data_IF_216402804594
#
_entry.id   IF_216402804594
#
_cell.length_a   1.000
_cell.length_b   1.000
_cell.length_c   1.000
_cell.angle_alpha   90.00
_cell.angle_beta   90.00
_cell.angle_gamma   90.00
#
_symmetry.space_group_name_H-M   'P 1'
#
loop_
_entity.id
_entity.type
_entity.pdbx_description
1 polymer ?
#
# COMPACT_ATOMS: atom_id res chain seq x y z
N UNK A 1 20.06 -14.32 -5.91
CA UNK A 1 21.21 -15.19 -5.44
C UNK A 1 21.99 -14.57 -5.11
N UNK A 2 22.73 -15.39 -3.97
CA UNK A 2 23.73 -14.83 -3.23
C UNK A 2 24.95 -14.50 -3.53
N UNK A 3 25.41 -13.31 -3.75
CA UNK A 3 27.07 -12.87 -4.10
C UNK A 3 28.24 -13.67 -3.74
N UNK A 4 27.70 -14.31 -2.67
CA UNK A 4 29.40 -15.60 -2.23
C UNK A 4 29.36 -16.71 -2.57
N UNK A 5 27.97 -17.31 -2.68
CA UNK A 5 28.09 -18.63 -3.08
C UNK A 5 27.51 -18.99 -4.20
N UNK A 6 26.58 -18.15 -4.91
CA UNK A 6 25.79 -18.51 -5.94
C UNK A 6 24.65 -19.14 -6.06
N UNK A 7 24.14 -19.62 -4.61
CA UNK A 7 22.91 -20.31 -4.30
C UNK A 7 21.89 -19.03 -4.41
N UNK A 8 20.77 -19.80 -4.35
CA UNK A 8 19.50 -19.34 -4.54
C UNK A 8 18.66 -18.84 -3.16
N UNK A 9 18.40 -17.35 -2.96
CA UNK A 9 17.93 -16.88 -2.06
C UNK A 9 16.71 -17.09 -1.69
N UNK A 10 16.15 -17.16 -0.43
CA UNK A 10 14.98 -17.11 -0.15
C UNK A 10 14.28 -15.85 0.69
N UNK A 11 13.19 -15.42 0.60
CA UNK A 11 12.15 -14.91 1.55
C UNK A 11 11.95 -15.50 3.25
N UNK A 12 12.56 -15.64 4.24
CA UNK A 12 11.61 -16.15 5.72
C UNK A 12 11.46 -15.00 6.12
N UNK A 13 10.53 -15.18 6.71
CA UNK A 13 10.05 -15.01 8.33
C UNK A 13 11.10 -14.94 9.56
N UNK A 14 11.30 -14.16 10.06
CA UNK A 14 12.25 -14.24 11.15
C UNK A 14 12.08 -13.53 12.52
N UNK A 15 12.19 -13.86 13.85
CA UNK A 15 11.61 -12.95 15.24
C UNK A 15 12.91 -12.60 15.18
N UNK A 16 12.99 -11.29 15.22
CA UNK A 16 14.41 -10.08 15.64
C UNK A 16 14.36 -9.15 16.42
N UNK A 17 14.92 -8.90 16.89
CA UNK A 17 14.61 -7.20 17.31
C UNK A 17 14.70 -6.09 16.76
N UNK A 18 13.78 -4.84 16.41
CA UNK A 18 13.81 -3.93 15.89
C UNK A 18 13.30 -2.55 16.65
N UNK A 19 14.05 -1.65 16.47
CA UNK A 19 14.41 -0.31 17.22
C UNK A 19 12.88 0.25 16.22
N UNK A 20 12.01 0.81 17.01
CA UNK A 20 10.41 1.78 17.00
C UNK A 20 11.05 2.99 16.53
N UNK A 21 12.25 3.09 15.25
CA UNK A 21 12.43 4.27 14.95
C UNK A 21 11.08 5.35 14.57
N UNK A 22 10.11 4.45 13.91
CA UNK A 22 8.89 5.22 13.46
C UNK A 22 8.22 5.85 14.48
N UNK A 23 8.44 5.56 15.70
CA UNK A 23 7.08 6.41 17.00
C UNK A 23 7.90 7.65 17.56
N UNK A 24 9.08 8.11 16.56
CA UNK A 24 9.77 9.43 16.64
C UNK A 24 9.58 9.89 15.43
N UNK A 25 9.14 9.25 14.63
CA UNK A 25 8.67 10.49 13.23
C UNK A 25 8.29 11.49 13.07
N UNK A 26 7.59 12.07 13.77
CA UNK A 26 7.19 13.60 13.96
C UNK A 26 8.03 14.03 14.57
N UNK A 27 8.44 13.71 15.62
CA UNK A 27 9.78 14.46 16.40
C UNK A 27 10.84 14.62 15.56
N UNK A 28 11.16 14.29 14.57
CA UNK A 28 12.35 14.14 14.15
C UNK A 28 12.03 15.39 12.78
N UNK A 29 10.83 15.13 12.69
CA UNK A 29 10.61 16.42 11.35
C UNK A 29 10.43 17.83 11.90
N UNK A 30 9.64 17.58 13.17
CA UNK A 30 9.42 18.83 14.59
C UNK A 30 10.62 19.57 14.42
N UNK A 31 11.87 18.46 15.01
CA UNK A 31 13.20 19.37 15.00
C UNK A 31 13.61 20.00 14.27
N UNK A 32 13.66 19.80 12.82
CA UNK A 32 14.01 20.36 11.91
C UNK A 32 14.03 22.00 11.83
N UNK A 33 12.70 22.41 12.50
CA UNK A 33 12.52 23.74 12.41
C UNK A 33 13.46 25.11 12.90
N UNK A 34 14.46 23.69 14.42
CA UNK A 34 14.74 25.01 14.86
C UNK A 34 16.10 25.14 15.17
N UNK A 35 16.75 24.50 13.47
CA UNK A 35 17.81 23.93 12.72
C UNK A 35 18.50 25.04 11.79
N UNK A 36 19.70 25.44 11.61
CA UNK A 36 20.69 25.79 11.24
C UNK A 36 20.53 25.05 9.85
N UNK A 37 20.04 24.44 9.40
CA UNK A 37 20.63 23.55 8.01
C UNK A 37 20.22 24.22 6.95
N UNK A 38 20.77 24.06 5.69
CA UNK A 38 20.08 24.47 4.76
C UNK A 38 18.79 23.60 4.04
N UNK A 39 18.35 24.09 3.20
CA UNK A 39 16.81 23.96 2.93
C UNK A 39 16.69 22.44 2.05
N UNK A 40 17.93 22.86 1.23
CA UNK A 40 17.94 20.87 1.07
C UNK A 40 18.37 19.72 2.22
N UNK A 41 18.85 20.03 2.63
CA UNK A 41 19.23 19.09 4.51
C UNK A 41 18.19 18.70 4.94
N UNK A 42 17.00 19.50 5.15
CA UNK A 42 16.01 19.67 5.66
C UNK A 42 14.88 18.62 5.00
N UNK A 43 14.76 19.50 3.95
CA UNK A 43 13.92 18.60 2.69
C UNK A 43 14.10 17.14 2.61
N UNK A 44 15.61 16.70 2.34
CA UNK A 44 16.08 15.36 2.34
C UNK A 44 15.64 14.96 3.20
N UNK A 45 15.91 14.88 4.53
CA UNK A 45 15.05 14.18 6.06
C UNK A 45 13.55 14.37 6.01
N UNK A 46 12.64 15.25 5.53
CA UNK A 46 11.60 15.23 5.72
C UNK A 46 10.63 14.02 4.65
N UNK A 47 11.49 14.25 3.50
CA UNK A 47 11.32 13.59 2.33
C UNK A 47 11.74 11.88 2.73
N UNK A 48 12.90 11.81 3.33
CA UNK A 48 12.70 10.35 4.07
C UNK A 48 12.16 10.17 5.09
N UNK A 49 11.99 10.79 5.77
CA UNK A 49 10.91 10.38 6.67
C UNK A 49 9.39 9.56 6.21
N UNK A 50 9.21 11.00 5.22
CA UNK A 50 7.98 10.43 4.56
C UNK A 50 6.37 10.73 5.19
N UNK A 51 6.56 11.71 5.84
CA UNK A 51 4.87 11.62 6.40
C UNK A 51 4.07 12.11 5.89
N UNK A 52 3.07 11.14 5.10
CA UNK A 52 2.00 11.10 4.31
C UNK A 52 0.23 10.73 5.32
N UNK A 53 -0.32 12.07 4.85
CA UNK A 53 -1.39 12.31 5.12
C UNK A 53 -2.43 11.24 4.94
N UNK A 54 -3.49 11.04 5.37
CA UNK A 54 -4.60 10.21 4.39
C UNK A 54 -5.60 9.21 4.77
N UNK A 55 -6.33 8.56 4.38
CA UNK A 55 -7.10 7.62 5.05
C UNK A 55 -7.15 6.11 4.80
N UNK A 56 -7.33 5.43 5.71
CA UNK A 56 -7.65 3.81 6.13
C UNK A 56 -8.74 3.24 5.22
N UNK A 57 -9.13 2.74 4.79
CA UNK A 57 -10.44 2.75 4.05
C UNK A 57 -10.54 1.17 3.90
N UNK A 58 -11.77 0.73 4.50
CA UNK A 58 -12.33 -0.89 4.76
C UNK A 58 -13.34 -1.34 3.55
N UNK A 59 -12.91 -1.89 2.50
CA UNK A 59 -13.65 -2.54 1.33
C UNK A 59 -13.92 -3.93 2.25
N UNK A 60 -15.26 -3.95 2.00
CA UNK A 60 -15.59 -5.83 2.00
C UNK A 60 -15.25 -6.37 1.08
N UNK A 61 -15.36 -7.83 1.11
CA UNK A 61 -15.37 -8.52 -0.05
C UNK A 61 -16.62 -9.74 -0.25
N UNK A 62 -16.84 -10.30 -1.13
CA UNK A 62 -17.75 -11.53 -1.28
C UNK A 62 -17.79 -12.32 -0.66
N UNK A 63 -16.42 -12.56 0.12
CA UNK A 63 -16.15 -13.87 1.03
C UNK A 63 -16.77 -13.58 1.87
N UNK A 64 -17.32 -12.17 2.74
CA UNK A 64 -17.37 -11.75 3.73
C UNK A 64 -16.09 -11.57 4.89
N UNK A 65 -14.97 -11.23 4.29
CA UNK A 65 -13.68 -11.10 4.79
C UNK A 65 -14.04 -9.15 4.54
N UNK A 66 -12.96 -8.34 5.04
CA UNK A 66 -12.78 -7.43 5.01
C UNK A 66 -10.94 -7.04 4.50
N UNK A 67 -10.86 -5.94 3.44
CA UNK A 67 -9.58 -5.21 3.22
C UNK A 67 -9.51 -3.96 3.37
N UNK A 68 -8.74 -4.30 3.93
CA UNK A 68 -8.46 -2.25 4.46
C UNK A 68 -6.92 -1.80 3.49
N UNK A 69 -7.23 -0.45 2.80
CA UNK A 69 -6.26 -0.15 1.60
C UNK A 69 -5.87 1.14 2.66
N UNK A 70 -4.71 1.27 2.55
CA UNK A 70 -4.31 3.33 3.15
C UNK A 70 -4.31 4.45 1.68
N UNK A 71 -4.44 5.48 1.57
CA UNK A 71 -5.00 6.09 0.61
C UNK A 71 -4.67 7.64 1.09
N UNK A 72 -4.11 8.08 0.41
CA UNK A 72 -3.93 9.77 0.52
C UNK A 72 -4.95 10.34 -0.24
N UNK A 73 -5.53 9.71 -1.16
CA UNK A 73 -6.51 10.29 -2.48
C UNK A 73 -8.09 9.63 -2.10
N UNK A 74 -8.52 9.48 -0.57
CA UNK A 74 -9.93 8.86 -0.33
C UNK A 74 -11.04 9.93 -1.07
N UNK A 75 -10.87 10.87 -1.27
CA UNK A 75 -11.69 11.54 -2.43
C UNK A 75 -12.02 11.10 -3.41
N UNK A 76 -11.29 10.31 -4.54
CA UNK A 76 -10.97 9.41 -5.83
C UNK A 76 -12.01 8.11 -5.13
N UNK A 77 -12.30 7.82 -3.94
CA UNK A 77 -12.93 6.59 -3.88
C UNK A 77 -14.05 6.05 -5.00
N UNK A 78 -14.65 6.50 -5.20
CA UNK A 78 -16.03 6.62 -6.19
C UNK A 78 -15.49 6.11 -8.10
N UNK A 79 -14.16 6.33 -8.15
CA UNK A 79 -13.22 6.19 -9.29
C UNK A 79 -12.82 4.81 -8.91
N UNK A 80 -12.85 4.01 -8.02
CA UNK A 80 -12.07 2.93 -7.95
C UNK A 80 -12.84 1.61 -8.59
N UNK A 81 -11.90 1.28 -9.42
CA UNK A 81 -12.74 0.49 -10.24
C UNK A 81 -12.11 -1.22 -10.14
N UNK A 82 -10.61 -1.26 -9.41
CA UNK A 82 -10.29 -2.44 -9.02
C UNK A 82 -9.58 -2.38 -8.10
N UNK A 83 -9.03 -3.48 -7.37
CA UNK A 83 -8.01 -3.60 -6.11
C UNK A 83 -6.77 -4.50 -6.88
N UNK A 84 -6.08 -4.13 -5.85
CA UNK A 84 -4.67 -4.87 -6.18
C UNK A 84 -4.22 -5.57 -4.79
N UNK A 85 -3.70 -7.14 -4.40
CA UNK A 85 -3.32 -7.12 -3.45
C UNK A 85 -2.21 -7.40 -3.18
N UNK A 86 -1.40 -7.91 -2.65
CA UNK A 86 0.23 -8.50 -3.12
C UNK A 86 0.05 -10.12 -3.31
N UNK A 87 1.16 -10.70 -4.06
CA UNK A 87 0.98 -12.24 -4.10
C UNK A 87 1.41 -12.90 -3.01
N UNK A 88 1.59 -12.66 -1.97
CA UNK A 88 1.80 -12.51 -0.21
C UNK A 88 0.62 -12.27 0.69
N UNK A 89 0.16 -11.69 0.41
CA UNK A 89 -1.34 -11.19 0.93
C UNK A 89 -1.79 -12.19 1.55
N UNK A 90 -1.83 -12.02 3.40
CA UNK A 90 -2.76 -13.24 4.35
C UNK A 90 -3.77 -13.91 3.80
N UNK A 91 -4.54 -12.87 3.32
CA UNK A 91 -6.08 -13.07 2.80
C UNK A 91 -6.27 -14.33 1.24
N UNK A 92 -5.01 -13.73 0.68
CA UNK A 92 -5.03 -14.42 -0.65
C UNK A 92 -4.58 -16.09 -0.90
N UNK A 93 -3.57 -15.94 0.51
CA UNK A 93 -3.50 -17.53 0.98
C UNK A 93 -4.98 -18.32 1.94
N UNK A 94 -5.35 -17.79 2.80
CA UNK A 94 -6.71 -18.34 3.25
C UNK A 94 -8.13 -18.23 1.97
N UNK A 95 -8.12 -17.35 0.87
CA UNK A 95 -8.92 -17.69 -0.10
C UNK A 95 -8.56 -18.90 -0.49
N UNK A 96 -7.09 -19.13 -1.20
CA UNK A 96 -6.54 -20.76 -1.65
C UNK A 96 -7.47 -21.84 -0.99
N UNK A 97 -7.01 -22.33 0.66
CA UNK A 97 -7.16 -22.51 1.35
C UNK A 97 -8.38 -23.03 1.57
N UNK A 98 -9.28 -22.12 1.82
CA UNK A 98 -10.94 -22.60 1.47
C UNK A 98 -11.27 -22.66 0.36
N UNK A 99 -10.72 -22.96 -0.75
CA UNK A 99 -11.07 -22.91 -2.16
C UNK A 99 -11.62 -22.21 -2.67
N UNK A 100 -11.91 -21.11 -2.65
CA UNK A 100 -13.31 -19.92 -2.76
C UNK A 100 -12.55 -19.56 -4.27
N UNK A 101 -11.24 -19.66 -4.64
CA UNK A 101 -10.72 -19.18 -5.80
C UNK A 101 -10.70 -20.17 -7.10
N UNK A 102 -11.17 -19.71 -8.04
CA UNK A 102 -11.41 -20.68 -9.08
C UNK A 102 -10.11 -21.02 -10.10
N UNK A 103 -9.40 -19.65 -9.87
CA UNK A 103 -8.44 -20.07 -10.45
C UNK A 103 -6.92 -19.90 -9.69
N UNK A 104 -6.87 -21.06 -8.88
CA UNK A 104 -6.24 -21.46 -7.84
C UNK A 104 -4.51 -21.96 -8.30
N UNK A 105 -4.61 -22.37 -9.55
CA UNK A 105 -3.30 -22.98 -10.18
C UNK A 105 -2.71 -21.78 -10.44
N UNK A 106 -3.83 -20.80 -11.55
CA UNK A 106 -2.90 -19.55 -12.22
C UNK A 106 -2.38 -18.38 -10.70
N UNK A 107 -3.22 -18.60 -9.96
CA UNK A 107 -2.55 -17.50 -8.04
C UNK A 107 -1.37 -18.21 -8.40
N UNK A 108 -1.11 -19.36 -7.46
CA UNK A 108 -0.25 -20.56 -6.84
C UNK A 108 0.94 -20.43 -7.86
N UNK A 109 0.81 -20.00 -9.29
CA UNK A 109 1.87 -19.81 -10.50
C UNK A 109 2.30 -18.56 -9.98
N UNK A 110 1.58 -17.67 -10.39
CA UNK A 110 2.09 -15.95 -10.33
C UNK A 110 2.89 -15.77 -9.02
N UNK A 111 2.21 -16.07 -7.79
CA UNK A 111 3.22 -16.54 -6.64
C UNK A 111 4.13 -16.96 -6.37
N UNK A 112 4.43 -18.06 -7.11
CA UNK A 112 5.69 -18.59 -7.27
C UNK A 112 6.61 -17.99 -8.17
N UNK A 113 5.89 -17.03 -8.80
CA UNK A 113 7.08 -16.27 -9.78
C UNK A 113 7.14 -14.98 -9.31
N UNK A 114 6.90 -14.34 -8.46
CA UNK A 114 6.71 -13.47 -7.98
C UNK A 114 7.36 -13.30 -6.86
N UNK A 115 7.77 -14.67 -6.06
CA UNK A 115 8.71 -14.94 -4.96
C UNK A 115 9.65 -15.00 -5.15
N UNK A 116 10.54 -15.18 -6.63
CA UNK A 116 11.65 -15.53 -7.23
C UNK A 116 12.26 -14.11 -7.37
N UNK A 117 11.33 -12.43 -7.31
CA UNK A 117 11.96 -11.37 -7.99
C UNK A 117 12.20 -10.24 -6.33
N UNK A 118 13.42 -10.23 -6.54
CA UNK A 118 13.48 -8.60 -5.28
C UNK A 118 12.35 -7.74 -5.13
N UNK A 119 12.72 -6.95 -3.90
CA UNK A 119 11.23 -5.72 -3.81
C UNK A 119 11.93 -4.85 -4.34
N UNK A 120 13.24 -4.35 -4.72
CA UNK A 120 13.78 -3.38 -6.03
C UNK A 120 13.41 -3.96 -7.37
N UNK A 121 13.30 -5.39 -8.14
CA UNK A 121 12.83 -5.38 -9.18
C UNK A 121 11.08 -5.56 -9.65
N UNK A 122 10.68 -5.89 -8.40
CA UNK A 122 9.17 -5.56 -8.35
C UNK A 122 8.95 -3.65 -8.15
N UNK A 123 9.81 -2.93 -7.80
CA UNK A 123 9.29 -1.48 -7.59
C UNK A 123 9.77 -0.73 -8.80
N UNK A 124 10.40 -1.54 -9.79
CA UNK A 124 11.11 -0.51 -11.27
C UNK A 124 9.61 -0.18 -11.23
N UNK A 125 9.67 1.34 -11.59
CA UNK A 125 8.15 1.98 -12.45
C UNK A 125 8.15 1.35 -14.22
N UNK A 126 8.79 0.98 -15.10
CA UNK A 126 9.42 1.50 -15.97
C UNK A 126 8.83 -0.08 -16.70
N UNK A 127 8.60 -1.16 -15.33
CA UNK A 127 8.73 -2.21 -15.69
C UNK A 127 7.00 -2.44 -16.56
N UNK A 128 7.02 -3.90 -17.21
CA UNK A 128 5.31 -4.00 -17.60
C UNK A 128 4.19 -4.51 -16.32
N UNK A 129 3.29 -3.81 -16.42
CA UNK A 129 2.54 -4.58 -15.28
C UNK A 129 2.27 -5.79 -15.04
N UNK A 130 1.91 -6.78 -14.46
CA UNK A 130 1.45 -8.17 -14.70
C UNK A 130 0.70 -8.18 -13.87
N UNK A 131 0.13 -9.14 -13.70
CA UNK A 131 -0.98 -9.73 -12.93
C UNK A 131 -2.08 -10.41 -13.05
N UNK A 132 -2.77 -11.70 -11.97
CA UNK A 132 -3.72 -12.14 -11.77
C UNK A 132 -5.03 -12.14 -11.17
N UNK A 133 -6.04 -12.07 -11.84
CA UNK A 133 -7.44 -11.36 -11.76
C UNK A 133 -7.49 -12.58 -10.19
N UNK A 134 -8.49 -12.61 -9.32
CA UNK A 134 -8.68 -13.21 -8.31
C UNK A 134 -10.28 -13.98 -8.71
N UNK A 135 -10.41 -15.00 -9.31
CA UNK A 135 -11.70 -15.33 -9.80
C UNK A 135 -12.51 -16.32 -8.63
N UNK A 136 -13.37 -15.75 -8.14
CA UNK A 136 -14.47 -16.27 -7.19
C UNK A 136 -14.49 -14.97 -5.79
N UNK A 137 -13.89 -14.26 -5.91
CA UNK A 137 -13.78 -13.61 -4.56
C UNK A 137 -14.07 -11.78 -5.44
N UNK A 138 -14.48 -10.50 -5.26
CA UNK A 138 -14.66 -9.71 -5.51
C UNK A 138 -14.35 -8.82 -4.22
N UNK A 139 -14.04 -7.18 -4.42
CA UNK A 139 -14.25 -6.24 -3.30
C UNK A 139 -15.07 -5.69 -3.76
N UNK A 140 -16.10 -4.86 -2.26
CA UNK A 140 -16.96 -4.21 -2.40
C UNK A 140 -16.73 -2.49 -2.14
N UNK A 141 -16.96 -1.62 -3.09
CA UNK A 141 -16.26 -0.03 -2.94
C UNK A 141 -17.24 0.27 -1.42
N UNK A 142 -16.83 0.73 -1.00
CA UNK A 142 -17.93 1.02 0.68
C UNK A 142 -18.67 2.45 0.47
N UNK A 143 -18.87 3.43 -0.86
CA UNK A 143 -19.04 4.32 -0.88
C UNK A 143 -20.49 4.13 -1.89
N UNK A 144 -20.61 3.12 -2.71
CA UNK A 144 -21.55 3.07 -3.67
C UNK A 144 -21.35 1.71 -4.12
N UNK A 145 -21.27 0.72 -3.10
CA UNK A 145 -21.36 -0.70 -2.82
C UNK A 145 -21.26 -1.75 -4.37
N UNK A 146 -20.60 -0.86 -5.26
CA UNK A 146 -20.10 -1.53 -6.46
C UNK A 146 -18.86 -2.78 -6.32
N UNK A 147 -19.40 -3.89 -6.53
CA UNK A 147 -18.09 -5.36 -6.89
C UNK A 147 -17.18 -4.75 -7.23
N UNK A 148 -15.96 -4.86 -7.32
CA UNK A 148 -15.03 -4.40 -8.22
C UNK A 148 -14.02 -5.58 -8.15
N UNK A 149 -13.04 -6.15 -9.13
CA UNK A 149 -12.42 -7.16 -9.36
C UNK A 149 -11.10 -6.90 -8.51
N UNK A 150 -10.65 -8.31 -7.74
CA UNK A 150 -9.64 -8.00 -7.20
C UNK A 150 -8.37 -8.73 -7.86
N UNK A 151 -6.92 -8.42 -8.08
CA UNK A 151 -5.67 -8.59 -8.86
C UNK A 151 -4.72 -8.87 -7.49
N UNK A 152 -4.22 -9.66 -7.61
CA UNK A 152 -2.27 -9.96 -7.43
C UNK A 152 -1.43 -9.52 -8.53
N UNK A 153 -0.25 -8.94 -7.71
CA UNK A 153 -0.15 -7.59 -8.05
C UNK A 153 1.59 -7.97 -7.85
N UNK A 154 2.62 -8.03 -8.48
CA UNK A 154 4.04 -8.14 -8.12
C UNK A 154 4.40 -6.51 -7.77
N UNK A 155 3.94 -5.46 -8.20
CA UNK A 155 3.79 -4.20 -7.68
C UNK A 155 3.39 -3.53 -6.24
N UNK A 156 2.98 -4.59 -6.23
CA UNK A 156 1.94 -4.62 -4.55
C UNK A 156 3.05 -4.93 -3.55
N UNK A 157 3.73 -4.52 -2.77
CA UNK A 157 4.47 -5.09 -1.42
C UNK A 157 3.76 -4.98 -0.26
N UNK A 158 3.89 -6.16 0.20
CA UNK A 158 3.09 -6.64 1.65
C UNK A 158 3.97 -5.74 2.70
N UNK A 159 5.35 -5.29 2.00
CA UNK A 159 6.09 -4.65 3.39
C UNK A 159 5.57 -3.53 2.99
N UNK A 160 4.89 -2.80 2.63
CA UNK A 160 4.49 -1.21 2.58
C UNK A 160 2.78 -1.13 2.67
N UNK A 161 2.27 -0.21 3.70
CA UNK A 161 0.98 -0.34 4.05
C UNK A 161 0.62 -1.34 4.12
N UNK A 162 -0.60 -1.64 3.82
CA UNK A 162 -1.40 -3.05 3.89
C UNK A 162 -1.06 -4.23 3.35
N UNK A 163 -0.21 -3.80 2.28
CA UNK A 163 -0.47 -4.80 1.53
C UNK A 163 -1.42 -5.19 0.35
N UNK A 164 -1.80 -3.99 0.31
CA UNK A 164 -3.45 -3.80 -0.61
C UNK A 164 -3.68 -2.07 -1.09
N UNK A 165 -3.73 -1.95 -2.56
CA UNK A 165 -4.18 -0.55 -2.74
C UNK A 165 -5.84 -0.76 -3.38
N UNK A 166 -6.42 0.31 -3.51
CA UNK A 166 -7.29 0.79 -4.63
C UNK A 166 -6.55 1.31 -5.36
N UNK A 167 -7.15 1.06 -6.89
CA UNK A 167 -6.69 1.39 -7.93
C UNK A 167 -7.72 2.31 -8.39
N UNK A 168 -7.03 3.81 -9.16
CA UNK A 168 -8.35 4.52 -9.64
C UNK A 168 -7.68 5.28 -11.32
N UNK A 169 -8.02 4.13 -12.15
CA UNK A 169 -7.37 4.49 -13.15
C UNK A 169 -7.46 5.85 -14.00
N UNK A 170 -8.51 6.70 -13.96
CA UNK A 170 -8.87 7.93 -14.51
C UNK A 170 -7.52 9.19 -13.60
N UNK A 171 -6.67 8.71 -12.61
CA UNK A 171 -5.74 9.65 -12.23
C UNK A 171 -4.39 9.07 -11.79
N UNK A 172 -4.39 7.86 -11.43
CA UNK A 172 -3.14 6.93 -11.75
C UNK A 172 -2.60 7.01 -13.08
N UNK A 173 -1.31 6.85 -13.13
CA UNK A 173 -0.70 6.62 -14.81
C UNK A 173 -0.73 5.00 -14.70
N UNK A 174 0.06 4.56 -13.58
CA UNK A 174 -0.04 2.72 -13.43
C UNK A 174 -1.60 2.04 -13.40
N UNK A 175 -2.26 2.82 -12.54
CA UNK A 175 -3.66 1.94 -12.70
C UNK A 175 -4.48 2.52 -13.86
N UNK A 176 -4.38 3.44 -14.95
CA UNK A 176 -4.75 3.70 -15.94
C UNK A 176 -3.71 2.20 -17.20
N UNK A 177 -2.73 2.47 -17.62
CA UNK A 177 -2.03 1.29 -17.87
C UNK A 177 -2.36 -0.16 -17.63
N UNK A 178 -2.45 -0.28 -16.33
CA UNK A 178 -3.34 -1.51 -16.00
C UNK A 178 -4.71 -1.51 -16.47
N UNK A 179 -5.34 -0.94 -15.88
CA UNK A 179 -6.89 -1.13 -16.64
C UNK A 179 -7.03 -0.91 -18.18
N UNK A 180 -6.18 -0.37 -19.13
CA UNK A 180 -6.04 -0.78 -20.33
C UNK A 180 -5.49 -1.86 -20.68
N UNK A 181 -5.08 -2.86 -19.76
CA UNK A 181 -4.46 -4.11 -21.07
C UNK A 181 -5.27 -5.03 -20.12
N UNK A 182 -6.30 -4.80 -19.35
CA UNK A 182 -6.55 -6.08 -18.61
C UNK A 182 -8.66 -5.54 -18.73
N UNK A 183 -8.53 -4.24 -19.79
CA UNK A 183 -10.01 -3.83 -20.29
C UNK A 183 -10.74 -3.94 -19.34
N UNK A 184 -10.19 -2.86 -17.94
CA UNK A 184 -10.96 -2.31 -16.73
C UNK A 184 -11.97 -1.06 -17.04
N UNK A 185 -12.67 -0.43 -16.57
CA UNK A 185 -13.67 0.36 -16.73
C UNK A 185 -12.80 1.60 -16.10
N UNK A 186 -12.72 2.82 -16.62
CA UNK A 186 -11.58 4.36 -16.21
C UNK A 186 -13.32 5.31 -16.36
N UNK A 187 -13.23 5.81 -14.87
CA UNK A 187 -14.18 6.64 -14.24
C UNK A 187 -13.29 7.78 -13.46
N UNK A 188 -13.50 9.03 -14.88
CA UNK A 188 -13.03 10.09 -13.88
C UNK A 188 -13.94 10.52 -13.29
N UNK A 189 -13.07 11.02 -12.02
CA UNK A 189 -13.70 11.63 -10.61
C UNK A 189 -13.34 13.04 -10.09
N UNK A 190 -12.55 13.50 -10.51
CA UNK A 190 -11.69 14.72 -10.37
C UNK A 190 -11.76 15.20 -11.81
N UNK A 191 -12.09 16.54 -12.07
CA UNK A 191 -12.31 17.80 -13.13
C UNK A 191 -11.49 18.48 -13.05
N UNK A 192 -10.42 18.79 -14.01
CA UNK A 192 -9.45 19.85 -13.72
C UNK A 192 -9.39 20.71 -14.31
N UNK A 193 -8.88 21.85 -14.58
CA UNK A 193 -8.74 22.86 -15.47
C UNK A 193 -8.50 23.11 -16.74
N UNK A 194 -7.97 21.71 -17.71
CA UNK A 194 -7.78 20.93 -18.37
C UNK A 194 -8.49 20.21 -18.95
N UNK A 195 -8.76 19.95 -20.11
CA UNK A 195 -9.75 19.13 -20.97
C UNK A 195 -8.71 17.64 -20.54
N UNK A 196 -9.16 16.56 -19.82
CA UNK A 196 -8.77 15.14 -20.03
C UNK A 196 -8.99 14.48 -21.31
N UNK A 197 -8.02 13.61 -21.79
CA UNK A 197 -8.52 12.65 -22.96
C UNK A 197 -8.03 11.07 -21.69
N UNK A 198 -9.20 10.35 -21.25
CA UNK A 198 -9.11 9.08 -20.77
C UNK A 198 -8.73 8.06 -21.77
N UNK A 199 -8.75 8.35 -22.99
CA UNK A 199 -8.51 7.18 -24.09
C UNK A 199 -7.18 7.36 -24.36
N UNK A 200 -5.98 8.01 -24.19
CA UNK A 200 -5.13 7.87 -24.49
C UNK A 200 -3.71 8.37 -22.84
N UNK A 201 -4.52 8.86 -21.81
CA UNK A 201 -3.41 8.81 -20.54
C UNK A 201 -4.55 8.99 -19.59
N UNK A 202 -4.12 8.59 -18.01
CA UNK A 202 -4.56 9.08 -16.99
C UNK A 202 -3.73 10.79 -17.10
N UNK A 203 -5.00 11.51 -16.22
CA UNK A 203 -5.64 12.80 -15.59
C UNK A 203 -4.90 12.75 -14.48
N UNK A 204 -3.29 13.17 -14.52
CA UNK A 204 -2.93 13.78 -13.22
C UNK A 204 -2.85 14.87 -12.15
N UNK A 205 -3.42 15.75 -13.00
CA UNK A 205 -2.94 16.89 -12.42
C UNK A 205 -3.90 16.96 -11.72
N UNK A 206 -4.98 16.57 -10.64
CA UNK A 206 -6.05 16.64 -9.91
C UNK A 206 -5.59 17.37 -8.55
N UNK A 207 -4.44 18.10 -8.11
CA UNK A 207 -4.51 18.91 -7.07
C UNK A 207 -5.62 20.10 -7.33
N UNK A 208 -6.06 20.82 -7.48
CA UNK A 208 -7.05 21.66 -8.20
C UNK A 208 -8.14 21.46 -8.14
N UNK A 209 -8.07 20.29 -8.89
CA UNK A 209 -9.37 19.99 -9.75
C UNK A 209 -11.08 20.07 -8.72
N UNK A 210 -12.21 19.65 -9.52
CA UNK A 210 -13.51 19.43 -8.71
C UNK A 210 -13.80 18.61 -8.73
N UNK A 211 -14.56 17.77 -7.85
CA UNK A 211 -15.36 16.18 -7.89
C UNK A 211 -16.39 16.21 -8.79
N UNK A 212 -16.65 15.17 -9.69
CA UNK A 212 -17.38 14.92 -10.70
C UNK A 212 -17.66 13.12 -10.36
N UNK A 213 -19.14 12.79 -11.12
CA UNK A 213 -19.33 10.96 -10.68
C UNK A 213 -19.03 10.39 -9.45
N UNK A 214 -19.16 11.62 -8.49
CA UNK A 214 -18.35 11.02 -6.96
C UNK A 214 -19.88 11.44 -5.85
N UNK A 215 -21.09 11.66 -6.16
CA UNK A 215 -21.95 11.12 -5.35
C UNK A 215 -22.24 12.58 -4.74
N UNK A 216 -21.94 12.46 -3.27
CA UNK A 216 -22.09 13.43 -1.83
C UNK A 216 -20.91 14.42 -2.23
N UNK A 217 -19.94 13.95 -3.00
CA UNK A 217 -18.67 14.77 -3.29
C UNK A 217 -18.99 15.93 -4.35
N UNK A 218 -19.52 15.83 -5.14
CA UNK A 218 -19.71 16.44 -6.52
C UNK A 218 -20.09 17.67 -6.45
N UNK A 219 -18.61 18.64 -7.06
CA UNK A 219 -18.97 20.28 -7.18
C UNK A 219 -17.63 20.50 -5.65
N UNK A 220 -16.94 19.60 -5.04
CA UNK A 220 -16.41 20.39 -4.07
C UNK A 220 -15.35 20.18 -4.76
N UNK A 221 -14.36 21.47 -4.09
CA UNK A 221 -12.83 21.07 -4.28
C UNK A 221 -12.10 19.49 -3.53
N UNK A 222 -10.81 19.35 -4.48
CA UNK A 222 -10.20 18.05 -3.95
C UNK A 222 -10.03 18.02 -2.39
N UNK A 223 -9.81 19.21 -1.77
CA UNK A 223 -9.30 19.50 -0.08
C UNK A 223 -10.46 19.13 0.43
N UNK A 224 -11.51 19.97 -0.27
CA UNK A 224 -12.74 19.52 0.95
C UNK A 224 -13.59 18.13 0.64
N UNK A 225 -13.25 17.63 -0.31
CA UNK A 225 -13.73 16.50 -0.60
C UNK A 225 -13.06 14.96 -0.03
N UNK A 226 -11.64 15.43 0.35
CA UNK A 226 -10.95 14.70 1.34
C UNK A 226 -11.49 14.68 2.86
N UNK A 227 -11.86 15.83 3.08
CA UNK A 227 -12.38 15.81 4.72
C UNK A 227 -13.79 15.37 4.84
N UNK A 228 -14.50 15.76 3.80
CA UNK A 228 -15.84 15.25 4.02
C UNK A 228 -15.65 13.79 3.57
N UNK A 229 -15.25 13.35 3.00
CA UNK A 229 -14.85 11.73 2.94
C UNK A 229 -14.27 10.67 3.93
N UNK A 230 -13.69 11.48 4.93
CA UNK A 230 -12.75 10.90 6.03
C UNK A 230 -13.82 11.42 6.95
N UNK A 231 -14.69 12.19 7.33
CA UNK A 231 -16.00 12.55 7.98
C UNK A 231 -16.83 11.30 8.29
N UNK A 232 -16.93 11.04 6.48
CA UNK A 232 -18.09 10.08 5.78
C UNK A 232 -17.35 8.56 6.36
N UNK A 233 -16.58 8.42 6.06
CA UNK A 233 -15.86 7.57 6.20
C UNK A 233 -15.71 7.04 8.27
N UNK A 234 -15.52 7.86 8.74
CA UNK A 234 -15.77 7.56 10.31
C UNK A 234 -17.06 6.78 10.43
N UNK A 235 -18.21 8.16 10.01
CA UNK A 235 -19.81 7.97 10.35
C UNK A 235 -20.29 6.69 10.34
N UNK A 236 -19.50 5.95 8.83
CA UNK A 236 -20.29 4.39 8.31
C UNK A 236 -19.59 3.87 9.19
N UNK A 237 -18.09 3.74 9.91
CA UNK A 237 -17.63 2.68 10.41
C UNK A 237 -16.75 1.86 8.97
N UNK A 238 -16.30 2.59 8.07
CA UNK A 238 -15.84 2.19 6.44
C UNK A 238 -14.64 2.90 6.31
N UNK A 239 -13.88 3.30 7.85
CA UNK A 239 -12.41 3.94 7.62
C UNK A 239 -12.11 5.25 8.81
N UNK A 240 -10.96 5.21 8.70
CA UNK A 240 -10.72 6.56 9.57
C UNK A 240 -9.35 7.66 9.12
N UNK A 241 -9.37 8.01 9.72
CA UNK A 241 -8.29 9.11 9.27
C UNK A 241 -6.82 8.48 10.00
N UNK A 242 -6.00 8.51 8.66
CA UNK A 242 -4.57 8.23 8.98
C UNK A 242 -2.90 9.02 8.63
N UNK A 243 -2.25 8.96 9.58
CA UNK A 243 -1.13 9.18 9.10
C UNK A 243 0.05 8.37 9.01
N UNK A 244 0.57 7.93 7.79
CA UNK A 244 1.65 6.98 7.46
C UNK A 244 3.02 7.19 7.04
N UNK A 245 3.99 6.81 7.50
CA UNK A 245 5.33 7.73 7.25
C UNK A 245 6.07 5.81 6.00
N UNK A 246 7.49 6.93 5.53
CA UNK A 246 8.15 6.30 4.77
C UNK A 246 8.85 5.15 5.21
N UNK A 247 9.46 5.94 6.16
CA UNK A 247 10.41 5.84 7.06
C UNK A 247 10.00 4.07 7.75
N UNK A 248 11.39 3.05 7.97
CA UNK A 248 10.67 1.87 8.67
C UNK A 248 11.31 1.68 10.33
N UNK A 249 10.40 0.69 10.75
CA UNK A 249 11.55 0.55 11.80
C UNK A 249 12.70 -0.05 11.86
N UNK A 250 13.81 0.21 12.61
CA UNK A 250 15.21 -0.42 11.57
C UNK A 250 15.62 -1.89 13.04
N UNK A 251 16.21 -2.51 12.03
CA UNK A 251 16.78 -3.68 12.10
C UNK A 251 18.18 -3.74 12.75
N UNK A 252 18.36 -3.74 14.13
CA UNK A 252 19.36 -3.51 15.10
C UNK A 252 19.99 -4.46 14.33
N UNK A 253 20.29 -5.63 14.45
CA UNK A 253 21.19 -6.35 15.07
C UNK A 253 21.34 -6.71 13.50
N UNK A 254 22.69 -7.10 12.98
CA UNK A 254 23.23 -7.19 11.57
C UNK A 254 24.39 -8.47 11.76
N UNK A 255 24.38 -9.37 10.78
CA UNK A 255 25.50 -10.50 11.01
C UNK A 255 26.26 -10.34 10.33
N UNK A 256 27.15 -8.82 10.41
CA UNK A 256 28.23 -8.52 9.93
C UNK A 256 29.31 -8.09 11.52
N UNK A 257 30.73 -8.31 11.06
CA UNK A 257 31.47 -8.12 12.01
C UNK A 257 31.28 -6.82 13.23
N UNK A 258 31.07 -5.92 12.53
CA UNK A 258 30.65 -4.32 13.11
C UNK A 258 29.24 -4.81 13.74
N UNK A 259 28.27 -5.68 13.27
CA UNK A 259 26.81 -5.43 13.80
C UNK A 259 26.85 -5.83 14.83
N UNK A 260 25.94 -5.49 15.90
CA UNK A 260 25.76 -6.03 17.22
C UNK A 260 24.49 -7.01 17.53
N UNK A 261 25.18 -8.21 17.45
CA UNK A 261 24.11 -9.13 17.80
C UNK A 261 23.44 -9.18 19.07
N UNK A 262 22.19 -8.67 19.22
CA UNK A 262 21.57 -8.72 20.73
C UNK A 262 21.68 -10.41 21.08
N UNK A 263 22.33 -11.04 22.20
CA UNK A 263 21.94 -12.03 22.63
C UNK A 263 20.31 -12.33 22.98
N UNK A 264 19.23 -13.16 22.64
CA UNK A 264 18.10 -13.26 22.88
C UNK A 264 18.00 -15.06 23.63
N UNK A 265 17.53 -14.75 25.04
CA UNK A 265 17.20 -16.34 25.45
C UNK A 265 15.65 -16.12 25.51
N UNK A 266 15.05 -17.39 24.43
CA UNK A 266 13.68 -18.02 24.53
C UNK A 266 13.42 -18.62 25.74
N UNK A 267 12.53 -17.60 26.79
CA UNK A 267 12.45 -18.27 27.73
C UNK A 267 10.48 -18.47 27.58
N UNK A 268 9.88 -19.71 28.05
CA UNK A 268 8.29 -20.43 27.57
C UNK A 268 7.80 -19.37 28.51
N UNK A 269 8.07 -18.58 29.23
CA UNK A 269 6.95 -18.16 30.30
C UNK A 269 7.67 -16.11 30.29
N UNK A 270 8.76 -16.28 29.69
CA UNK A 270 9.01 -14.83 29.85
C UNK A 270 10.03 -14.47 28.86
N UNK A 271 9.70 -13.47 28.16
CA UNK A 271 10.82 -12.75 26.94
C UNK A 271 11.57 -11.84 28.10
N UNK A 272 12.58 -11.99 28.33
CA UNK A 272 13.75 -11.22 28.76
C UNK A 272 14.70 -11.35 27.98
N UNK A 273 15.63 -10.31 27.79
CA UNK A 273 16.90 -10.09 27.52
C UNK A 273 17.56 -9.99 28.43
N UNK A 274 18.71 -11.21 28.78
CA UNK A 274 19.50 -10.95 29.76
C UNK A 274 20.15 -9.72 30.38
N UNK A 275 20.27 -9.22 31.50
CA UNK A 275 20.72 -8.13 31.77
C UNK A 275 22.08 -8.36 32.67
N UNK A 276 22.91 -7.36 32.27
CA UNK A 276 23.87 -7.91 33.00
C UNK A 276 24.48 -7.70 34.35
N UNK A 277 23.23 -7.42 34.99
CA UNK A 277 23.10 -7.41 36.88
C UNK A 277 22.26 -8.29 37.15
N UNK A 278 21.48 -9.60 36.09
CA UNK A 278 21.27 -10.34 36.46
C UNK A 278 22.12 -11.47 36.80
#
# INVERSE_FOLDING_TARGET
>A
MCERCGSEVVHKVKSQWMLKITAYADKLIDGLDGLDYIERVATQQKNWIGRSHGAEVNFGTTAGDTLTVYTTRCDTLFGATYMVVSPEHAMVKEWLEKGLLKNADAVTAYQAEAARKSDFERSELNKEKTGVKLEGVMGINPVNDKQIPIFISDYVLSTYGTGAIMAVPAHDTRDWEFAKKFGLPIIEVVKGNTESNLDEAAFTDVATGTLVNSGFLDGLSVTDAKKKMIEWLEANGKGCDKVNYKLRDWVFSRQRYWGEPIPMVHCCLLYTSPSPRD
#
